data_IF_638579601444
#
_entry.id   IF_638579601444
#
_cell.length_a   1.000
_cell.length_b   1.000
_cell.length_c   1.000
_cell.angle_alpha   90.00
_cell.angle_beta   90.00
_cell.angle_gamma   90.00
#
_symmetry.space_group_name_H-M   'P 1'
#
loop_
_entity.id
_entity.type
_entity.pdbx_description
1 polymer ?
#
# COMPACT_ATOMS: atom_id res chain seq x y z
N UNK A 1 -7.34 21.11 -10.75
CA UNK A 1 -9.46 21.61 -9.86
C UNK A 1 -9.59 20.42 -9.25
N UNK A 2 -9.68 20.98 -7.90
CA UNK A 2 -10.12 19.51 -7.26
C UNK A 2 -11.94 19.24 -6.75
N UNK A 3 -12.53 18.32 -7.09
CA UNK A 3 -13.88 18.30 -6.62
C UNK A 3 -14.20 17.02 -6.04
N UNK A 4 -14.77 17.44 -4.35
CA UNK A 4 -15.09 16.39 -3.66
C UNK A 4 -16.75 16.19 -3.53
N UNK A 5 -17.07 14.70 -3.22
CA UNK A 5 -18.71 14.26 -3.70
C UNK A 5 -18.70 13.70 -2.37
N UNK A 6 -19.89 13.39 -1.66
CA UNK A 6 -20.57 12.98 -0.76
C UNK A 6 -21.71 12.22 -0.88
N UNK A 7 -21.66 10.81 -1.21
CA UNK A 7 -22.80 10.04 -1.78
C UNK A 7 -23.11 10.52 -3.12
N UNK A 8 -22.61 10.96 -3.75
CA UNK A 8 -22.43 11.70 -5.01
C UNK A 8 -22.79 13.07 -5.13
N UNK A 9 -23.13 13.71 -4.16
CA UNK A 9 -23.71 15.24 -4.02
C UNK A 9 -22.16 15.57 -3.76
N UNK A 10 -21.92 17.18 -4.69
CA UNK A 10 -20.91 17.95 -4.99
C UNK A 10 -20.72 18.77 -3.48
N UNK A 11 -19.53 18.24 -2.72
CA UNK A 11 -19.36 19.23 -1.05
C UNK A 11 -18.18 20.06 -1.42
N UNK A 12 -17.29 19.99 -2.49
CA UNK A 12 -16.40 21.16 -2.48
C UNK A 12 -15.97 21.35 -4.02
N UNK A 13 -16.31 22.36 -4.51
CA UNK A 13 -15.50 22.64 -6.40
C UNK A 13 -14.91 24.30 -5.40
N UNK A 14 -13.69 24.37 -5.65
CA UNK A 14 -12.66 25.36 -5.50
C UNK A 14 -13.38 26.93 -6.73
N UNK A 15 -14.14 26.40 -7.28
CA UNK A 15 -14.54 27.67 -8.37
C UNK A 15 -16.27 28.18 -7.49
N UNK A 16 -16.66 27.35 -6.33
CA UNK A 16 -17.90 27.82 -5.70
C UNK A 16 -17.72 28.00 -4.47
N UNK A 17 -18.04 29.29 -4.03
CA UNK A 17 -17.89 29.61 -2.57
C UNK A 17 -18.89 29.31 -1.75
N UNK A 18 -19.88 28.65 -1.91
CA UNK A 18 -20.92 27.99 -1.39
C UNK A 18 -20.97 26.23 -1.24
N UNK A 19 -19.71 25.90 -1.90
CA UNK A 19 -19.77 24.71 -1.94
C UNK A 19 -18.14 24.31 -1.10
N UNK A 20 -17.90 24.84 -0.47
CA UNK A 20 -16.32 24.89 0.50
C UNK A 20 -16.52 24.15 1.58
N UNK A 21 -15.27 22.99 1.57
CA UNK A 21 -15.42 22.46 3.20
C UNK A 21 -13.12 22.71 3.02
N UNK A 22 -13.11 23.02 4.32
CA UNK A 22 -11.82 23.76 4.56
C UNK A 22 -10.50 22.27 5.39
N UNK A 23 -9.38 22.95 5.46
CA UNK A 23 -8.61 22.06 5.99
C UNK A 23 -8.38 20.91 5.02
N UNK A 24 -8.90 20.29 4.32
CA UNK A 24 -9.03 19.20 3.07
C UNK A 24 -7.67 18.65 2.25
N UNK A 25 -7.21 17.80 3.01
CA UNK A 25 -6.31 17.02 2.80
C UNK A 25 -6.36 15.28 2.96
N UNK A 26 -6.02 14.99 1.67
CA UNK A 26 -5.77 13.77 1.16
C UNK A 26 -3.87 13.05 1.50
N UNK A 27 -3.93 12.20 2.02
CA UNK A 27 -3.07 11.14 2.55
C UNK A 27 -2.94 10.15 1.72
N UNK A 28 -2.29 9.74 0.62
CA UNK A 28 -1.87 8.36 0.12
C UNK A 28 -0.87 7.59 0.04
N UNK A 29 -1.15 6.63 0.68
CA UNK A 29 0.55 5.57 1.00
C UNK A 29 0.38 4.44 0.35
N UNK A 30 1.50 3.63 -0.17
CA UNK A 30 1.43 2.54 -0.96
C UNK A 30 1.26 1.58 0.69
N UNK A 31 0.45 1.01 0.28
CA UNK A 31 -0.13 -0.62 0.65
C UNK A 31 -1.13 -0.16 1.88
N UNK A 32 -1.36 1.06 1.84
CA UNK A 32 -1.92 1.72 3.19
C UNK A 32 -3.46 2.08 2.25
N UNK A 33 -4.50 1.97 3.61
CA UNK A 33 -6.07 2.54 2.97
C UNK A 33 -6.24 3.68 2.52
N UNK A 34 -5.33 5.12 2.57
CA UNK A 34 -5.23 5.96 2.42
C UNK A 34 -6.33 7.05 3.58
N UNK A 35 -6.17 8.02 3.81
CA UNK A 35 -7.16 8.87 4.44
C UNK A 35 -7.23 10.27 3.69
N UNK A 36 -8.75 10.70 3.95
CA UNK A 36 -8.99 11.99 3.34
C UNK A 36 -9.61 12.96 4.98
N UNK A 37 -8.69 14.25 5.22
CA UNK A 37 -9.34 14.88 6.65
C UNK A 37 -10.07 16.41 5.82
N UNK A 38 -11.61 16.81 6.10
CA UNK A 38 -11.53 18.54 6.01
C UNK A 38 -12.74 18.38 7.05
N UNK A 39 -12.95 19.83 7.48
CA UNK A 39 -13.84 20.20 8.22
C UNK A 39 -15.03 21.27 7.25
N UNK A 40 -16.38 20.96 7.40
CA UNK A 40 -17.28 21.29 6.92
C UNK A 40 -18.44 21.27 7.93
N UNK A 41 -18.48 23.19 7.63
CA UNK A 41 -19.29 24.16 8.58
C UNK A 41 -20.67 23.85 8.40
N UNK A 42 -21.68 24.63 9.37
CA UNK A 42 -22.85 24.35 9.26
C UNK A 42 -23.56 25.25 8.35
N UNK A 43 -23.28 26.19 7.84
CA UNK A 43 -23.83 26.96 6.66
C UNK A 43 -23.57 26.41 5.26
N UNK A 44 -22.82 24.92 5.26
CA UNK A 44 -22.98 24.03 3.95
C UNK A 44 -24.14 23.60 3.92
N UNK A 45 -24.71 23.61 2.73
CA UNK A 45 -25.88 22.93 2.24
C UNK A 45 -26.25 21.62 2.46
N UNK A 46 -24.75 20.45 2.69
CA UNK A 46 -24.78 19.51 2.52
C UNK A 46 -24.45 18.83 4.05
N UNK A 47 -24.08 19.99 5.33
CA UNK A 47 -23.49 19.57 6.25
C UNK A 47 -24.46 18.67 6.72
N UNK A 48 -26.13 18.23 7.21
CA UNK A 48 -26.30 16.98 7.54
C UNK A 48 -26.34 15.93 6.65
N UNK A 49 -25.66 15.74 5.41
CA UNK A 49 -25.64 14.88 4.43
C UNK A 49 -24.69 14.09 4.84
N UNK A 50 -23.20 14.30 5.64
CA UNK A 50 -22.18 13.70 6.36
C UNK A 50 -22.52 13.15 7.57
N UNK A 51 -22.73 11.59 7.30
CA UNK A 51 -22.76 10.23 8.38
C UNK A 51 -21.77 9.77 8.32
N UNK A 52 -21.67 9.33 9.61
CA UNK A 52 -20.12 8.21 10.04
C UNK A 52 -20.62 6.75 9.49
N UNK A 53 -19.32 6.40 9.14
CA UNK A 53 -19.80 5.30 8.40
C UNK A 53 -20.65 4.38 7.19
N UNK A 54 -21.41 5.60 7.24
CA UNK A 54 -22.53 5.18 5.94
C UNK A 54 -22.29 6.47 4.61
N UNK A 55 -21.61 7.20 4.99
CA UNK A 55 -21.12 8.39 3.47
C UNK A 55 -19.57 8.08 3.28
N UNK A 56 -20.34 7.32 1.68
CA UNK A 56 -19.17 7.27 1.04
C UNK A 56 -18.33 8.89 0.34
N UNK A 57 -17.06 9.37 0.49
CA UNK A 57 -16.75 10.04 0.17
C UNK A 57 -15.95 10.24 -0.96
N UNK A 58 -15.86 10.97 -2.27
CA UNK A 58 -15.05 10.83 -3.48
C UNK A 58 -14.05 12.20 -3.50
N UNK A 59 -12.80 12.35 -3.60
CA UNK A 59 -12.03 13.28 -4.23
C UNK A 59 -11.23 12.92 -5.69
N UNK A 60 -11.77 14.28 -6.97
CA UNK A 60 -11.80 14.05 -8.18
C UNK A 60 -10.27 15.28 -8.30
N UNK A 61 -9.54 14.99 -8.83
CA UNK A 61 -8.92 15.99 -9.75
C UNK A 61 -8.93 15.72 -11.70
N UNK A 62 -9.28 16.67 -12.10
CA UNK A 62 -9.49 16.46 -13.68
C UNK A 62 -9.99 15.21 -14.08
N UNK A 63 -11.37 14.79 -13.11
CA UNK A 63 -12.24 13.44 -13.27
C UNK A 63 -11.91 12.50 -13.08
N UNK A 64 -10.26 12.89 -12.95
CA UNK A 64 -9.98 11.27 -12.22
C UNK A 64 -10.04 10.77 -10.45
N UNK A 65 -10.82 10.09 -10.63
CA UNK A 65 -11.00 9.66 -8.48
C UNK A 65 -9.53 9.10 -7.99
N UNK A 66 -8.81 10.43 -7.18
CA UNK A 66 -7.26 10.05 -6.37
C UNK A 66 -7.88 9.44 -5.07
N UNK A 67 -9.20 9.43 -4.31
CA UNK A 67 -9.43 9.01 -3.31
C UNK A 67 -11.02 8.73 -3.23
N UNK A 68 -11.49 7.68 -2.65
CA UNK A 68 -12.65 7.02 -2.14
C UNK A 68 -12.61 6.30 -1.23
N UNK A 69 -13.65 6.77 -0.02
CA UNK A 69 -13.65 6.03 1.05
C UNK A 69 -14.92 5.96 1.70
N UNK A 70 -15.21 5.71 2.66
CA UNK A 70 -16.13 6.18 3.94
C UNK A 70 -15.92 6.81 5.08
N UNK A 71 -16.40 7.88 5.70
CA UNK A 71 -16.37 8.53 6.65
C UNK A 71 -16.11 7.85 7.91
N UNK A 72 -15.05 7.92 8.63
CA UNK A 72 -14.56 7.18 9.80
C UNK A 72 -15.09 7.60 11.43
N UNK A 73 -14.60 8.84 11.07
CA UNK A 73 -14.76 10.25 12.22
C UNK A 73 -15.04 11.11 11.93
N UNK A 74 -16.09 11.57 13.11
CA UNK A 74 -16.75 12.96 12.49
C UNK A 74 -16.31 13.42 14.48
N UNK A 75 -15.91 14.62 14.44
CA UNK A 75 -15.47 15.51 15.85
C UNK A 75 -16.62 16.68 15.53
N UNK A 76 -17.09 17.33 16.46
CA UNK A 76 -17.89 18.44 16.76
C UNK A 76 -16.83 19.59 17.46
N UNK A 77 -16.49 21.12 16.69
CA UNK A 77 -16.16 21.93 16.60
C UNK A 77 -17.19 22.76 17.96
N UNK A 78 -16.26 23.87 18.31
CA UNK A 78 -17.52 24.60 19.06
C UNK A 78 -18.25 25.78 18.49
N UNK A 79 -17.94 25.95 17.09
CA UNK A 79 -19.27 26.33 16.39
C UNK A 79 -19.81 25.18 15.19
N UNK A 80 -20.60 23.90 16.61
CA UNK A 80 -20.83 22.98 15.52
C UNK A 80 -20.06 22.43 14.05
N UNK A 81 -18.86 23.01 14.13
CA UNK A 81 -18.19 22.79 12.60
C UNK A 81 -17.45 21.01 12.39
N UNK A 82 -17.98 20.14 11.73
CA UNK A 82 -17.72 19.03 11.53
C UNK A 82 -16.15 18.61 10.58
N UNK A 83 -15.38 18.00 11.96
CA UNK A 83 -13.84 17.67 11.15
C UNK A 83 -14.28 16.07 11.48
N UNK A 84 -14.27 15.93 10.05
CA UNK A 84 -14.43 14.45 9.08
C UNK A 84 -12.89 13.95 8.94
N UNK A 85 -12.82 12.98 9.43
CA UNK A 85 -11.81 11.83 8.53
C UNK A 85 -12.53 10.62 8.08
N UNK A 86 -12.11 10.59 6.94
CA UNK A 86 -12.09 9.39 6.30
C UNK A 86 -11.24 8.54 6.02
N UNK A 87 -11.26 7.06 5.90
CA UNK A 87 -10.69 5.97 5.20
C UNK A 87 -10.38 5.59 4.22
N UNK A 88 -9.92 5.30 2.97
CA UNK A 88 -10.07 4.61 2.21
C UNK A 88 -10.58 3.22 2.04
N UNK A 89 -11.00 2.53 0.90
CA UNK A 89 -11.60 1.80 -0.06
C UNK A 89 -11.08 -0.05 0.62
N UNK A 90 -9.77 -0.02 0.92
CA UNK A 90 -9.28 -0.38 1.73
C UNK A 90 -9.49 -1.73 2.98
N UNK A 91 -10.00 -0.36 3.37
CA UNK A 91 -10.55 -0.80 5.13
C UNK A 91 -11.67 -1.34 4.92
N UNK A 92 -12.14 -1.39 3.73
CA UNK A 92 -13.95 -2.02 3.52
C UNK A 92 -13.85 -3.28 4.08
N UNK A 93 -12.47 -4.15 3.57
CA UNK A 93 -12.30 -5.79 3.90
C UNK A 93 -11.93 -5.99 5.45
N UNK A 94 -11.42 -4.57 6.44
CA UNK A 94 -11.74 -4.81 7.64
C UNK A 94 -13.02 -5.35 8.18
N UNK A 95 -14.49 -4.78 7.79
CA UNK A 95 -15.92 -5.13 7.76
C UNK A 95 -16.12 -6.35 7.44
N UNK A 96 -15.46 -7.13 7.36
CA UNK A 96 -15.80 -8.58 6.86
C UNK A 96 -14.75 -9.76 7.61
N UNK A 97 -15.18 -10.77 7.91
CA UNK A 97 -14.15 -12.11 8.90
C UNK A 97 -14.28 -13.06 7.86
N UNK A 98 -13.16 -13.74 7.86
CA UNK A 98 -12.43 -15.09 7.51
C UNK A 98 -13.13 -16.13 8.55
N UNK A 99 -14.00 -16.66 8.38
CA UNK A 99 -14.19 -18.28 9.19
C UNK A 99 -12.91 -18.98 9.35
N UNK A 100 -13.17 -19.94 10.30
CA UNK A 100 -12.01 -20.90 10.24
C UNK A 100 -12.24 -21.81 9.26
N UNK A 101 -10.95 -21.88 8.15
CA UNK A 101 -10.73 -22.73 7.07
C UNK A 101 -9.62 -23.64 6.99
N UNK A 102 -9.79 -24.50 5.78
CA UNK A 102 -8.58 -25.62 5.18
C UNK A 102 -8.64 -25.05 4.05
N UNK A 103 -7.85 -24.36 3.23
CA UNK A 103 -7.74 -24.23 1.73
C UNK A 103 -6.35 -24.60 0.98
N UNK A 104 -6.61 -25.67 0.21
CA UNK A 104 -5.74 -25.68 -0.77
C UNK A 104 -5.33 -25.28 -1.92
N UNK A 105 -4.53 -24.46 -2.54
CA UNK A 105 -4.66 -24.06 -4.22
C UNK A 105 -2.80 -23.19 -4.65
N UNK A 106 -2.92 -21.90 -5.13
CA UNK A 106 -2.23 -20.92 -5.32
C UNK A 106 -2.39 -19.53 -4.54
N UNK A 107 -1.98 -18.86 -4.54
CA UNK A 107 -2.11 -17.44 -3.54
C UNK A 107 -3.30 -16.72 -5.12
N UNK A 108 -3.11 -16.58 -5.96
CA UNK A 108 -3.80 -15.90 -6.85
C UNK A 108 -5.09 -16.70 -5.94
N UNK A 109 -5.74 -17.64 -6.44
CA UNK A 109 -6.43 -18.50 -6.52
C UNK A 109 -7.06 -18.00 -4.63
N UNK A 110 -6.24 -18.51 -3.81
CA UNK A 110 -6.59 -17.96 -2.13
C UNK A 110 -7.48 -16.46 -2.13
N UNK A 111 -6.48 -15.83 -2.80
CA UNK A 111 -7.37 -14.03 -2.66
C UNK A 111 -8.20 -14.30 -3.74
N UNK A 112 -8.92 -14.49 -5.00
CA UNK A 112 -10.03 -14.81 -5.12
C UNK A 112 -11.20 -15.66 -4.22
N UNK A 113 -10.81 -16.11 -3.22
CA UNK A 113 -11.86 -16.98 -2.69
C UNK A 113 -11.74 -16.42 -1.17
N UNK A 114 -10.65 -15.39 -0.82
CA UNK A 114 -11.20 -14.36 0.28
C UNK A 114 -11.81 -13.00 -0.09
N UNK A 115 -11.97 -12.88 -1.57
CA UNK A 115 -12.48 -11.57 -2.16
C UNK A 115 -14.08 -12.21 -2.11
N UNK A 116 -14.61 -13.39 -2.55
CA UNK A 116 -15.36 -14.00 -2.26
C UNK A 116 -16.56 -14.27 -1.47
N UNK A 117 -15.48 -14.56 -0.06
CA UNK A 117 -16.05 -14.18 1.12
C UNK A 117 -16.24 -13.02 1.32
N UNK A 118 -15.79 -11.86 1.39
CA UNK A 118 -15.70 -10.67 1.82
C UNK A 118 -17.40 -9.89 0.90
N UNK A 119 -17.24 -10.30 -0.56
CA UNK A 119 -18.57 -9.72 -1.41
C UNK A 119 -19.65 -10.82 -0.84
N UNK A 120 -19.44 -11.68 -0.53
CA UNK A 120 -20.80 -12.43 0.75
C UNK A 120 -21.48 -11.63 1.58
N UNK A 121 -20.64 -11.02 2.49
CA UNK A 121 -20.89 -10.08 3.63
C UNK A 121 -21.01 -8.84 3.82
N UNK A 122 -20.97 -8.49 2.48
CA UNK A 122 -21.24 -6.70 2.04
C UNK A 122 -21.80 -6.54 1.04
N UNK A 123 -22.84 -5.23 0.88
CA UNK A 123 -23.62 -4.63 -0.12
C UNK A 123 -22.41 -4.61 -1.17
N UNK A 124 -23.02 -4.07 -2.73
CA UNK A 124 -22.14 -4.02 -3.50
C UNK A 124 -21.70 -3.03 -3.64
N UNK A 125 -21.72 -1.95 -3.08
CA UNK A 125 -20.80 -0.58 -2.84
C UNK A 125 -19.62 -0.88 -1.88
N UNK A 126 -19.55 -2.28 -1.26
CA UNK A 126 -18.09 -1.84 -0.68
C UNK A 126 -17.44 -3.46 -1.65
N UNK A 127 -17.99 -4.06 -2.66
CA UNK A 127 -17.27 -4.97 -3.16
C UNK A 127 -16.40 -4.78 -3.76
N UNK A 128 -15.42 -5.73 -4.44
CA UNK A 128 -14.51 -6.19 -4.93
C UNK A 128 -13.96 -7.19 -6.24
N UNK A 129 -13.55 -7.01 -6.97
CA UNK A 129 -12.93 -8.08 -7.91
C UNK A 129 -11.47 -7.75 -7.39
N UNK A 130 -11.10 -8.97 -8.06
CA UNK A 130 -9.20 -9.42 -7.99
C UNK A 130 -8.93 -8.92 -9.55
N UNK A 131 -7.89 -7.81 -9.56
CA UNK A 131 -7.28 -6.97 -10.18
C UNK A 131 -5.67 -7.76 -10.67
N UNK A 132 -4.56 -7.05 -10.33
CA UNK A 132 -3.71 -7.60 -11.48
C UNK A 132 -2.95 -8.12 -9.85
N UNK A 133 -2.42 -9.22 -10.29
CA UNK A 133 -1.34 -10.19 -9.26
C UNK A 133 -0.28 -10.56 -9.64
N UNK A 134 0.89 -9.60 -9.54
CA UNK A 134 2.25 -9.68 -10.12
C UNK A 134 3.00 -10.35 -8.89
N UNK A 135 2.39 -10.85 -7.79
CA UNK A 135 3.26 -11.71 -7.20
C UNK A 135 3.60 -13.11 -7.59
N UNK A 136 4.60 -13.76 -6.88
CA UNK A 136 5.21 -15.09 -7.72
C UNK A 136 3.88 -15.96 -6.99
N UNK A 137 3.17 -16.85 -7.79
CA UNK A 137 2.15 -17.71 -7.71
C UNK A 137 2.81 -18.92 -7.21
N UNK A 138 2.58 -18.94 -5.50
CA UNK A 138 3.13 -20.73 -5.37
C UNK A 138 1.99 -21.92 -5.27
N UNK A 139 2.36 -22.45 -5.84
CA UNK A 139 1.33 -23.52 -5.80
C UNK A 139 2.31 -25.21 -5.29
N UNK A 140 2.06 -25.79 -4.44
CA UNK A 140 0.59 -26.01 -3.62
C UNK A 140 1.18 -24.86 -2.39
N UNK A 141 -0.17 -23.97 -1.96
CA UNK A 141 -0.54 -23.71 -0.88
C UNK A 141 -1.39 -24.12 -0.01
N UNK A 142 -0.98 -24.07 1.31
CA UNK A 142 -1.99 -24.89 1.82
C UNK A 142 -2.44 -23.81 3.14
N UNK A 143 -3.42 -23.59 3.80
CA UNK A 143 -4.21 -22.84 4.86
C UNK A 143 -4.73 -23.26 5.75
N UNK A 144 -4.31 -23.61 6.77
CA UNK A 144 -5.70 -23.94 7.47
C UNK A 144 -5.89 -22.77 9.15
N UNK A 145 -6.74 -22.10 9.00
CA UNK A 145 -6.58 -20.98 10.28
C UNK A 145 -8.09 -21.72 11.02
N UNK A 146 -7.75 -21.82 12.68
CA UNK A 146 -8.99 -22.28 13.78
C UNK A 146 -9.36 -20.45 13.93
N UNK A 147 -9.00 -19.61 13.44
CA UNK A 147 -9.40 -18.47 14.40
C UNK A 147 -10.16 -17.65 13.15
N UNK A 148 -11.43 -16.40 13.85
CA UNK A 148 -11.63 -15.45 12.79
C UNK A 148 -11.44 -14.40 12.63
N UNK A 149 -10.69 -14.28 11.60
CA UNK A 149 -9.92 -12.92 11.44
C UNK A 149 -10.43 -11.72 10.52
N UNK A 150 -10.15 -10.79 10.33
CA UNK A 150 -10.55 -9.72 9.34
C UNK A 150 -10.18 -10.17 7.88
N UNK A 151 -10.54 -10.24 6.44
CA UNK A 151 -10.24 -10.36 5.68
C UNK A 151 -8.94 -9.76 4.74
N UNK A 152 -8.56 -8.34 5.76
CA UNK A 152 -8.01 -7.71 5.78
C UNK A 152 -6.19 -8.14 6.18
N UNK A 153 -6.55 -9.10 6.95
CA UNK A 153 -5.87 -9.17 8.33
C UNK A 153 -5.40 -10.40 7.41
N UNK A 154 -6.07 -11.67 7.22
CA UNK A 154 -5.84 -12.47 6.12
C UNK A 154 -4.96 -12.60 5.05
N UNK A 155 -5.32 -11.62 4.37
CA UNK A 155 -4.49 -11.29 2.76
C UNK A 155 -2.98 -10.67 3.34
N UNK A 156 -3.07 -9.97 4.07
CA UNK A 156 -2.18 -9.44 4.48
C UNK A 156 -0.82 -10.35 5.32
N UNK A 157 -1.39 -11.41 6.02
CA UNK A 157 -0.72 -12.49 6.71
C UNK A 157 0.08 -13.49 5.99
N UNK A 158 -1.15 -13.81 5.04
CA UNK A 158 -0.96 -14.56 4.61
C UNK A 158 -0.54 -14.78 2.81
N UNK A 159 -0.68 -13.49 2.15
CA UNK A 159 -0.12 -13.33 0.87
C UNK A 159 0.79 -11.97 0.87
N UNK A 160 0.35 -11.12 1.54
CA UNK A 160 1.61 -9.77 1.44
C UNK A 160 2.94 -10.38 2.28
N UNK A 161 3.02 -10.35 3.65
CA UNK A 161 3.51 -10.56 4.55
C UNK A 161 4.84 -11.78 3.93
N UNK A 162 4.05 -12.94 2.79
CA UNK A 162 4.92 -14.07 2.16
C UNK A 162 5.65 -13.85 1.04
N UNK A 163 4.89 -12.78 0.03
CA UNK A 163 5.68 -12.17 -1.19
C UNK A 163 6.13 -11.59 -1.43
N UNK A 164 6.02 -10.44 0.22
CA UNK A 164 6.78 -8.91 0.06
C UNK A 164 6.19 -7.90 -0.59
N UNK A 165 4.62 -8.13 -1.42
CA UNK A 165 3.96 -7.70 -2.49
C UNK A 165 3.41 -6.34 -1.67
N UNK A 166 2.84 -5.38 -1.89
CA UNK A 166 1.82 -4.70 -1.65
C UNK A 166 0.42 -4.45 -2.31
N UNK A 167 -0.49 -4.17 -1.42
CA UNK A 167 -2.03 -3.93 -1.51
C UNK A 167 -2.33 -2.74 -2.22
N UNK A 168 -3.26 -2.30 -3.79
CA UNK A 168 -3.70 -1.25 -4.24
C UNK A 168 -4.99 -1.92 -4.72
N UNK A 169 -6.06 -0.18 -4.53
CA UNK A 169 -7.22 -0.49 -4.73
C UNK A 169 -7.33 0.46 -6.05
N UNK A 170 -8.35 0.35 -7.33
CA UNK A 170 -8.49 1.77 -8.61
C UNK A 170 -9.89 1.02 -8.62
N UNK A 171 -10.11 1.65 -9.10
CA UNK A 171 -11.93 1.76 -9.48
C UNK A 171 -11.66 2.58 -11.22
N UNK A 172 -12.38 1.67 -11.92
CA UNK A 172 -12.47 1.27 -13.33
C UNK A 172 -13.93 0.72 -13.92
N UNK A 173 -14.73 1.80 -14.34
CA UNK A 173 -16.27 2.09 -15.20
C UNK A 173 -17.33 1.55 -13.73
N UNK A 174 -16.81 2.01 -12.68
CA UNK A 174 -17.62 1.69 -11.51
C UNK A 174 -16.94 0.20 -10.59
N UNK A 175 -16.49 -0.31 -11.69
CA UNK A 175 -16.10 -1.60 -10.60
C UNK A 175 -14.65 -0.89 -9.74
N UNK A 176 -14.53 -1.72 -8.61
CA UNK A 176 -13.61 -1.83 -7.79
C UNK A 176 -12.73 -3.15 -7.42
N UNK A 177 -11.48 -2.78 -8.20
CA UNK A 177 -10.07 -3.84 -8.22
C UNK A 177 -9.48 -3.73 -6.76
N UNK A 178 -9.11 -5.21 -6.97
CA UNK A 178 -7.48 -5.08 -5.38
C UNK A 178 -6.87 -5.86 -6.38
N UNK A 179 -5.88 -4.83 -6.26
CA UNK A 179 -4.18 -5.42 -6.78
C UNK A 179 -3.37 -5.90 -5.88
N UNK A 180 -2.79 -7.50 -6.41
CA UNK A 180 -1.48 -7.27 -5.07
C UNK A 180 0.04 -7.15 -6.73
N UNK A 181 0.84 -5.99 -5.83
CA UNK A 181 1.77 -5.44 -7.09
C UNK A 181 3.22 -5.96 -6.30
N UNK A 182 4.03 -6.17 -7.01
CA UNK A 182 5.54 -6.42 -6.65
C UNK A 182 6.29 -4.89 -6.49
N UNK A 183 7.42 -4.93 -6.13
CA UNK A 183 8.05 -3.71 -6.20
C UNK A 183 8.58 -3.42 -7.62
N UNK A 184 8.76 -4.54 -8.23
CA UNK A 184 9.61 -4.22 -9.17
C UNK A 184 9.60 -2.90 -10.05
N UNK A 185 10.64 -3.10 -10.87
CA UNK A 185 10.66 -1.21 -12.05
C UNK A 185 9.74 -1.80 -13.19
N UNK A 186 8.68 -1.14 -13.04
CA UNK A 186 7.73 -1.63 -14.21
C UNK A 186 7.76 0.11 -14.85
N UNK A 187 8.20 -0.03 -16.44
CA UNK A 187 8.41 1.29 -16.82
C UNK A 187 7.80 1.95 -17.28
N UNK A 188 6.43 0.78 -17.13
CA UNK A 188 4.98 1.39 -18.30
C UNK A 188 4.43 2.71 -16.57
N UNK A 189 4.43 2.07 -15.56
CA UNK A 189 4.24 2.89 -14.43
C UNK A 189 5.22 4.14 -14.59
N UNK A 190 5.53 4.63 -15.32
CA UNK A 190 6.73 5.44 -14.90
C UNK A 190 5.97 6.93 -15.00
N UNK A 191 6.48 7.73 -14.06
CA UNK A 191 5.88 9.25 -13.61
C UNK A 191 6.37 10.14 -15.20
N UNK A 192 5.12 10.90 -15.96
CA UNK A 192 6.12 11.81 -16.74
C UNK A 192 6.82 13.08 -16.68
N UNK A 193 6.56 13.11 -14.60
CA UNK A 193 7.10 14.15 -13.97
C UNK A 193 8.28 14.27 -13.23
N UNK A 194 9.46 14.53 -13.97
CA UNK A 194 10.92 14.14 -13.24
C UNK A 194 10.98 15.12 -12.23
N UNK A 195 11.66 14.52 -11.34
CA UNK A 195 12.08 15.02 -9.74
C UNK A 195 13.86 15.54 -10.12
N UNK A 196 13.92 17.32 -9.99
CA UNK A 196 15.23 18.00 -10.19
C UNK A 196 15.54 18.70 -9.38
N UNK A 197 17.05 18.42 -8.65
CA UNK A 197 17.32 19.53 -8.37
C UNK A 197 17.40 20.48 -8.74
N UNK A 198 17.33 21.70 -7.67
CA UNK A 198 16.95 23.51 -8.17
C UNK A 198 15.38 23.73 -8.79
N UNK A 199 14.89 22.45 -8.66
CA UNK A 199 13.51 22.43 -9.63
C UNK A 199 12.33 22.49 -8.66
N UNK A 200 12.03 21.45 -8.34
CA UNK A 200 10.99 20.56 -7.84
C UNK A 200 11.56 19.99 -6.34
N UNK A 201 12.77 19.70 -6.67
CA UNK A 201 13.53 18.97 -5.12
C UNK A 201 13.32 19.70 -3.85
N UNK A 202 12.32 19.63 -2.39
CA UNK A 202 12.51 20.53 -1.64
C UNK A 202 13.37 20.00 -0.96
N UNK A 203 13.29 18.49 -0.67
CA UNK A 203 14.30 17.93 0.48
C UNK A 203 14.71 17.06 0.05
N UNK A 204 15.64 16.22 0.75
CA UNK A 204 16.39 15.05 0.61
C UNK A 204 16.98 14.41 1.72
N UNK A 205 16.53 13.49 2.21
CA UNK A 205 17.40 12.92 3.62
C UNK A 205 17.25 11.28 3.31
N UNK A 206 18.82 11.48 3.65
CA UNK A 206 19.73 9.63 3.25
C UNK A 206 19.65 9.26 4.70
N UNK A 207 18.52 7.87 4.79
CA UNK A 207 19.40 7.33 6.70
C UNK A 207 19.97 5.96 5.54
N UNK A 208 20.95 5.46 6.44
CA UNK A 208 21.87 4.34 5.96
C UNK A 208 21.86 3.71 7.35
N UNK A 209 20.38 2.76 7.66
CA UNK A 209 20.36 1.81 8.59
C UNK A 209 20.56 0.50 8.45
N UNK A 210 21.37 -0.37 9.05
CA UNK A 210 21.76 -1.63 8.90
C UNK A 210 21.10 -2.60 10.18
N UNK A 211 19.92 -2.47 10.61
CA UNK A 211 19.40 -3.12 11.65
C UNK A 211 18.76 -4.60 11.02
N UNK A 212 18.46 -3.87 9.74
CA UNK A 212 17.33 -5.36 9.30
C UNK A 212 17.85 -5.87 8.00
N UNK A 213 19.21 -5.41 7.95
CA UNK A 213 20.14 -5.78 6.92
C UNK A 213 19.91 -7.71 6.65
N UNK A 214 19.89 -8.27 5.57
CA UNK A 214 20.46 -9.38 5.44
C UNK A 214 21.01 -9.77 4.31
N UNK A 215 21.54 -10.68 4.51
CA UNK A 215 22.23 -11.36 3.17
C UNK A 215 21.89 -12.79 3.26
N UNK A 216 21.09 -13.63 3.89
CA UNK A 216 20.73 -14.76 3.76
C UNK A 216 19.78 -15.00 4.53
N UNK A 217 18.92 -16.10 3.99
CA UNK A 217 17.56 -16.65 4.77
C UNK A 217 17.40 -17.82 5.10
N UNK A 218 16.65 -18.23 6.24
CA UNK A 218 16.68 -19.14 7.17
C UNK A 218 15.35 -19.77 6.39
N UNK A 219 14.38 -20.03 5.59
CA UNK A 219 12.99 -20.36 5.22
C UNK A 219 12.80 -21.49 6.47
N UNK A 220 11.31 -21.48 7.03
CA UNK A 220 10.72 -22.06 7.72
C UNK A 220 9.47 -22.09 7.37
N UNK A 221 8.62 -23.19 6.97
CA UNK A 221 7.36 -23.84 6.74
C UNK A 221 6.52 -24.24 7.51
N UNK A 222 5.28 -24.53 7.29
CA UNK A 222 4.52 -25.17 7.92
C UNK A 222 5.13 -26.21 8.84
N UNK A 223 4.71 -26.82 9.97
CA UNK A 223 5.07 -27.85 10.69
C UNK A 223 4.56 -29.03 10.24
N UNK A 224 5.21 -30.17 9.96
CA UNK A 224 4.69 -31.50 9.55
C UNK A 224 5.41 -32.93 10.13
N UNK A 225 4.31 -33.33 10.70
CA UNK A 225 4.96 -34.40 11.71
C UNK A 225 5.75 -33.85 13.06
N UNK A 226 5.83 -33.04 13.54
CA UNK A 226 6.12 -32.66 14.72
C UNK A 226 8.23 -31.52 13.99
N UNK A 227 7.69 -31.51 12.99
CA UNK A 227 9.10 -30.84 12.48
C UNK A 227 8.71 -29.49 11.38
N UNK A 228 9.18 -28.56 11.74
CA UNK A 228 9.16 -27.07 10.75
C UNK A 228 9.71 -27.59 9.12
N UNK A 229 9.37 -27.65 8.36
CA UNK A 229 9.83 -28.00 6.86
C UNK A 229 10.91 -26.88 6.41
N UNK A 230 11.59 -27.36 6.02
CA UNK A 230 12.98 -26.89 5.65
C UNK A 230 13.29 -27.19 3.89
N UNK A 231 14.15 -26.05 3.64
CA UNK A 231 14.73 -26.41 2.41
C UNK A 231 15.67 -27.58 2.01
N UNK A 232 16.51 -27.70 2.84
CA UNK A 232 17.94 -28.63 2.54
C UNK A 232 17.85 -29.97 1.92
N UNK A 233 16.72 -30.43 2.03
CA UNK A 233 16.36 -31.80 1.05
C UNK A 233 16.46 -31.13 -0.68
N UNK A 234 16.11 -29.52 -1.01
CA UNK A 234 16.41 -29.07 -2.09
C UNK A 234 17.41 -28.10 -2.68
N UNK A 235 18.23 -28.14 -1.56
CA UNK A 235 18.86 -26.99 -2.06
C UNK A 235 20.13 -27.29 -2.11
N UNK A 236 20.35 -28.34 -1.77
CA UNK A 236 22.20 -29.10 -1.63
C UNK A 236 22.36 -29.25 -0.42
N UNK A 237 21.78 -29.60 0.57
CA UNK A 237 21.67 -29.96 1.98
C UNK A 237 21.55 -28.42 3.03
N UNK A 238 21.77 -27.57 2.13
CA UNK A 238 21.71 -25.94 2.89
C UNK A 238 20.67 -25.51 3.39
N UNK A 239 20.42 -25.21 4.68
CA UNK A 239 19.44 -24.38 4.90
C UNK A 239 18.57 -23.21 4.48
N UNK A 240 19.50 -23.05 4.00
CA UNK A 240 19.56 -20.98 3.62
C UNK A 240 19.65 -20.72 2.25
N UNK A 241 19.35 -19.92 2.18
CA UNK A 241 20.10 -19.39 0.52
C UNK A 241 20.52 -17.73 0.91
N UNK A 242 21.51 -17.25 -0.25
CA UNK A 242 22.21 -16.25 0.01
C UNK A 242 21.92 -15.29 -1.44
N UNK A 243 21.88 -13.72 -1.01
CA UNK A 243 22.09 -13.11 -1.81
C UNK A 243 23.53 -13.00 -2.26
N UNK A 244 24.20 -12.85 -3.38
CA UNK A 244 25.99 -12.68 -3.20
C UNK A 244 26.50 -11.81 -3.25
N UNK A 245 25.66 -10.61 -3.63
CA UNK A 245 25.79 -9.02 -3.98
C UNK A 245 25.53 -8.76 -2.47
N UNK A 246 24.92 -9.27 -1.42
CA UNK A 246 24.78 -8.71 -0.47
C UNK A 246 25.82 -9.14 0.74
N UNK A 247 26.22 -10.60 0.12
CA UNK A 247 27.14 -11.00 1.11
C UNK A 247 28.87 -10.22 0.89
N UNK A 248 28.89 -10.23 -0.44
CA UNK A 248 30.05 -9.40 -0.74
C UNK A 248 29.92 -7.58 -0.37
N UNK A 249 28.87 -7.02 -0.21
CA UNK A 249 28.69 -5.76 0.60
C UNK A 249 28.67 -5.68 2.02
N UNK A 250 28.08 -6.60 2.61
CA UNK A 250 27.85 -6.34 4.05
C UNK A 250 28.23 -8.42 5.25
N UNK A 251 28.52 -8.73 4.50
CA UNK A 251 29.19 -10.34 4.36
C UNK A 251 27.70 -11.21 4.67
N UNK A 252 28.17 -12.30 5.52
CA UNK A 252 27.20 -13.32 5.71
C UNK A 252 26.05 -13.09 6.93
N UNK A 253 25.07 -12.37 6.69
CA UNK A 253 23.89 -11.92 7.96
C UNK A 253 22.92 -12.68 7.50
N UNK A 254 22.50 -14.04 8.84
CA UNK A 254 21.27 -14.71 8.82
C UNK A 254 19.57 -14.15 9.23
N UNK A 255 18.92 -14.38 8.52
CA UNK A 255 17.79 -14.25 9.00
C UNK A 255 17.14 -15.10 8.70
N UNK A 256 15.78 -15.52 9.68
CA UNK A 256 14.97 -16.80 9.70
C UNK A 256 13.50 -16.19 9.23
N UNK A 257 13.49 -16.87 8.01
CA UNK A 257 12.21 -16.20 8.04
C UNK A 257 10.94 -17.17 7.66
N UNK A 258 9.73 -17.23 8.66
CA UNK A 258 8.87 -18.24 8.48
C UNK A 258 7.50 -17.72 7.38
N UNK A 259 7.65 -18.77 6.58
CA UNK A 259 6.12 -18.92 5.51
C UNK A 259 5.28 -20.10 6.00
N UNK A 260 3.80 -19.67 6.47
CA UNK A 260 2.93 -20.02 7.00
C UNK A 260 1.99 -20.37 5.48
N UNK A 261 1.73 -22.27 6.18
CA UNK A 261 0.61 -22.47 5.10
C UNK A 261 1.78 -23.65 3.94
N UNK A 262 2.93 -23.48 4.40
CA UNK A 262 3.94 -24.12 2.92
C UNK A 262 4.29 -25.38 3.09
N UNK A 263 3.97 -26.39 3.00
CA UNK A 263 4.14 -27.65 3.69
C UNK A 263 5.14 -28.50 2.53
N UNK A 264 5.50 -28.10 1.39
CA UNK A 264 6.73 -28.69 0.53
C UNK A 264 7.82 -28.02 0.47
N UNK A 265 8.95 -28.39 0.47
CA UNK A 265 10.05 -28.03 0.28
C UNK A 265 10.45 -27.02 -1.09
N UNK A 266 9.93 -27.91 -1.95
CA UNK A 266 10.27 -27.01 -3.22
C UNK A 266 9.57 -25.18 -2.94
N UNK A 267 8.49 -25.39 -2.92
CA UNK A 267 7.07 -24.59 -2.63
C UNK A 267 7.96 -23.36 -1.83
N UNK A 268 8.65 -23.70 -1.00
CA UNK A 268 9.14 -23.47 0.22
C UNK A 268 10.58 -22.41 -0.18
N UNK A 269 11.50 -23.11 -1.25
CA UNK A 269 12.46 -22.72 -1.78
C UNK A 269 11.90 -21.59 -2.73
N UNK A 270 10.88 -21.66 -3.14
CA UNK A 270 10.88 -21.25 -4.45
C UNK A 270 10.13 -19.29 -3.47
N UNK A 271 9.38 -19.24 -2.55
CA UNK A 271 8.89 -18.51 -1.83
C UNK A 271 10.26 -17.84 -1.18
N UNK A 272 11.34 -18.37 -0.36
CA UNK A 272 12.30 -17.94 -0.01
C UNK A 272 13.14 -17.33 -1.28
N UNK A 273 13.11 -17.51 -2.48
CA UNK A 273 13.94 -16.76 -3.40
C UNK A 273 13.11 -15.31 -3.78
N UNK A 274 11.75 -16.00 -3.96
CA UNK A 274 11.11 -14.89 -4.03
C UNK A 274 11.14 -13.45 -2.94
N UNK A 275 11.01 -14.28 -1.41
CA UNK A 275 11.34 -13.16 -0.65
C UNK A 275 12.23 -12.34 -0.38
N UNK A 276 13.19 -13.24 -1.01
CA UNK A 276 14.74 -12.24 -1.22
C UNK A 276 14.93 -11.45 -1.95
N UNK A 277 14.50 -11.66 -3.08
CA UNK A 277 14.26 -11.02 -4.27
C UNK A 277 13.88 -9.24 -3.79
N UNK A 278 12.44 -9.84 -3.32
CA UNK A 278 11.58 -8.35 -2.87
C UNK A 278 12.17 -8.25 -2.03
N UNK A 279 12.53 -8.59 -1.33
CA UNK A 279 13.24 -7.64 -0.22
C UNK A 279 14.24 -7.33 0.36
N UNK A 280 15.20 -8.15 -0.62
CA UNK A 280 16.65 -7.78 -0.51
C UNK A 280 16.45 -6.10 -1.10
N UNK A 281 16.44 -5.28 -0.51
CA UNK A 281 16.41 -3.80 -0.84
C UNK A 281 17.81 -3.34 -0.51
N UNK A 282 18.82 -2.61 -0.34
CA UNK A 282 19.46 -2.08 0.47
C UNK A 282 18.76 -1.13 1.37
N UNK A 283 19.51 -1.24 2.47
CA UNK A 283 18.49 -0.19 3.90
C UNK A 283 18.95 1.22 3.52
N UNK A 284 19.43 1.44 2.76
CA UNK A 284 19.45 3.32 2.49
C UNK A 284 18.34 3.40 2.34
N UNK A 285 17.49 3.98 3.06
CA UNK A 285 16.03 4.51 3.22
C UNK A 285 16.90 6.02 2.42
N UNK A 286 15.79 6.34 1.39
CA UNK A 286 16.30 7.75 0.55
C UNK A 286 14.82 8.36 1.09
N UNK A 287 14.37 9.51 1.33
CA UNK A 287 13.61 9.86 1.74
C UNK A 287 13.56 11.35 0.86
N UNK A 288 12.48 11.18 -0.18
CA UNK A 288 13.05 13.06 -1.00
C UNK A 288 11.42 13.45 -0.87
N UNK A 289 11.25 14.75 -0.66
CA UNK A 289 10.50 15.41 -0.68
C UNK A 289 10.75 16.51 -1.83
N UNK A 290 9.28 16.19 -2.33
CA UNK A 290 9.06 16.69 -3.86
C UNK A 290 7.81 17.79 -3.71
N UNK A 291 7.98 18.81 -4.20
CA UNK A 291 6.84 19.62 -4.57
C UNK A 291 6.44 18.99 -6.23
N UNK A 292 5.31 18.50 -6.35
CA UNK A 292 4.30 18.28 -7.11
C UNK A 292 3.92 19.38 -8.13
N UNK A 293 4.55 19.65 -8.93
CA UNK A 293 4.25 20.81 -10.09
C UNK A 293 3.36 21.15 -11.22
N UNK A 294 2.70 19.51 -11.25
CA UNK A 294 1.26 19.29 -12.10
C UNK A 294 0.24 20.27 -12.06
N UNK A 295 0.22 21.32 -11.14
CA UNK A 295 -1.14 21.90 -10.71
C UNK A 295 -0.82 23.37 -11.75
N UNK A 296 0.69 23.66 -12.00
CA UNK A 296 1.36 24.53 -12.90
C UNK A 296 1.00 24.37 -14.46
N UNK A 297 1.66 23.05 -14.64
CA UNK A 297 1.84 22.53 -16.37
C UNK A 297 0.95 21.47 -16.45
N UNK A 298 -0.57 21.35 -17.52
CA UNK A 298 -1.36 20.43 -17.65
C UNK A 298 -0.78 19.91 -18.81
N UNK A 299 0.17 19.73 -18.70
CA UNK A 299 1.20 18.88 -19.27
C UNK A 299 1.78 17.25 -18.86
N UNK A 300 2.09 17.37 -17.33
CA UNK A 300 2.30 16.97 -16.42
C UNK A 300 1.50 16.34 -15.87
N UNK A 301 1.29 14.98 -15.49
CA UNK A 301 0.55 14.06 -14.54
C UNK A 301 1.01 14.02 -13.25
N UNK A 302 -0.23 14.44 -12.35
CA UNK A 302 0.33 14.41 -10.67
C UNK A 302 1.00 12.84 -10.28
N UNK A 303 1.93 12.89 -9.41
CA UNK A 303 2.48 11.71 -8.57
C UNK A 303 1.16 10.79 -7.83
N UNK A 304 1.56 9.34 -7.95
CA UNK A 304 0.81 8.40 -7.98
C UNK A 304 1.43 7.65 -6.64
N UNK A 305 1.07 7.18 -5.82
CA UNK A 305 1.80 6.11 -5.72
C UNK A 305 2.00 4.44 -5.73
N UNK A 306 3.35 4.22 -5.91
CA UNK A 306 3.38 2.68 -6.89
C UNK A 306 4.41 3.07 -8.14
N UNK A 307 3.95 4.65 -8.26
CA UNK A 307 4.67 5.02 -10.10
C UNK A 307 6.32 4.97 -9.56
N UNK A 308 7.28 4.85 -10.51
CA UNK A 308 8.38 4.91 -10.78
C UNK A 308 8.69 6.77 -11.02
N UNK A 309 9.67 7.04 -10.71
CA UNK A 309 10.34 8.73 -11.33
C UNK A 309 11.16 8.26 -11.14
N UNK A 310 12.09 9.30 -12.31
CA UNK A 310 13.74 9.48 -12.51
C UNK A 310 14.17 11.23 -11.56
N UNK A 311 14.94 10.74 -10.93
CA UNK A 311 15.69 11.90 -9.82
C UNK A 311 16.91 12.09 -10.48
N UNK A 312 17.08 13.69 -11.04
CA UNK A 312 18.12 14.17 -11.15
C UNK A 312 18.92 14.75 -10.45
N UNK A 313 19.92 14.80 -9.66
CA UNK A 313 20.46 14.84 -8.62
C UNK A 313 22.12 14.18 -8.63
N UNK A 314 23.00 15.27 -9.03
CA UNK A 314 24.28 14.80 -9.29
C UNK A 314 25.24 14.52 -8.17
N UNK A 315 24.91 15.73 -7.14
CA UNK A 315 25.17 15.98 -5.86
C UNK A 315 24.58 14.79 -5.08
N UNK A 316 23.89 14.24 -5.22
CA UNK A 316 23.01 13.19 -4.03
C UNK A 316 23.32 11.96 -4.62
N UNK A 317 23.58 11.44 -5.58
CA UNK A 317 23.37 10.19 -6.35
C UNK A 317 24.68 10.01 -7.53
N UNK A 318 25.18 9.02 -7.29
CA UNK A 318 26.04 8.18 -8.66
C UNK A 318 25.52 7.92 -9.77
N UNK A 319 24.42 7.73 -9.84
CA UNK A 319 23.94 7.30 -10.63
C UNK A 319 23.18 8.58 -11.40
N UNK A 320 23.17 9.03 -11.78
CA UNK A 320 21.95 10.03 -12.69
C UNK A 320 21.65 10.07 -13.72
N UNK A 321 20.42 9.81 -13.98
CA UNK A 321 19.02 9.79 -13.23
C UNK A 321 19.29 8.56 -12.26
N UNK A 322 18.52 8.88 -11.06
CA UNK A 322 18.28 7.84 -10.48
C UNK A 322 17.01 7.30 -10.53
N UNK A 323 16.53 5.87 -10.41
CA UNK A 323 14.85 5.53 -10.43
C UNK A 323 14.34 5.63 -9.02
N UNK A 324 13.52 5.86 -8.89
CA UNK A 324 13.19 5.74 -7.30
C UNK A 324 11.52 6.05 -6.90
N UNK A 325 10.77 5.13 -5.94
CA UNK A 325 9.47 5.12 -6.08
C UNK A 325 8.53 5.88 -5.35
N UNK A 326 7.62 6.38 -5.76
CA UNK A 326 6.53 7.47 -5.17
C UNK A 326 5.87 6.31 -4.29
N UNK A 327 6.08 6.33 -3.05
CA UNK A 327 5.95 6.20 -1.63
C UNK A 327 4.82 6.52 -1.05
N UNK A 328 4.25 8.01 -0.92
CA UNK A 328 3.39 8.44 -0.02
C UNK A 328 3.28 9.65 -0.82
N UNK A 329 1.69 10.38 -1.18
CA UNK A 329 1.36 11.61 -1.29
C UNK A 329 0.57 12.58 -0.77
N UNK A 330 1.01 13.64 0.22
CA UNK A 330 0.26 14.36 0.95
C UNK A 330 -0.44 15.54 -0.24
N UNK A 331 -1.60 15.79 -0.44
CA UNK A 331 -2.98 16.66 -1.06
C UNK A 331 -3.16 17.39 -0.47
N UNK A 332 -3.19 18.84 -0.30
CA UNK A 332 -3.88 19.85 -0.11
C UNK A 332 -4.88 20.36 -0.76
N UNK A 333 -5.77 19.90 -0.86
CA UNK A 333 -7.13 20.23 -2.15
C UNK A 333 -7.18 22.04 -1.58
N UNK A 334 -7.10 22.63 -0.39
CA UNK A 334 -7.45 23.99 -0.78
C UNK A 334 -6.52 24.93 -1.09
N UNK A 335 -5.02 24.18 -0.54
CA UNK A 335 -4.17 24.93 -1.09
C UNK A 335 -2.95 24.16 -2.14
N UNK A 336 -3.35 23.84 -3.26
CA UNK A 336 -2.39 22.46 -4.10
C UNK A 336 -0.99 22.88 -4.62
N UNK A 337 -0.53 23.95 -3.83
CA UNK A 337 1.11 24.44 -3.89
C UNK A 337 1.81 23.62 -2.72
N UNK A 338 1.34 23.49 -1.77
CA UNK A 338 1.57 22.36 -0.70
C UNK A 338 1.17 20.96 -0.57
N UNK A 339 1.00 20.79 -1.68
CA UNK A 339 1.08 19.03 -2.28
C UNK A 339 2.39 18.58 -1.96
N UNK A 340 2.73 17.86 -1.23
CA UNK A 340 4.04 16.73 -0.91
C UNK A 340 4.62 15.83 -1.30
N UNK A 341 5.22 15.04 -1.60
CA UNK A 341 5.39 14.08 -2.59
C UNK A 341 6.61 13.00 -1.60
N UNK A 342 6.75 11.73 -1.45
CA UNK A 342 7.55 11.53 -0.55
C UNK A 342 8.45 10.18 -1.77
N UNK A 343 9.48 10.53 -2.15
CA UNK A 343 9.89 9.50 -2.97
C UNK A 343 11.14 8.44 -2.17
N UNK A 344 11.30 7.16 -2.28
CA UNK A 344 12.42 6.62 -2.16
C UNK A 344 12.59 5.17 -2.18
N UNK A 345 13.46 4.17 -1.66
CA UNK A 345 13.37 2.76 -1.84
C UNK A 345 12.40 2.39 -0.21
N UNK A 346 11.73 1.61 -0.31
CA UNK A 346 10.92 1.10 0.64
C UNK A 346 12.08 0.51 1.60
N UNK A 347 11.70 0.72 2.83
CA UNK A 347 12.42 0.32 3.92
C UNK A 347 10.92 -0.85 4.68
N UNK A 348 11.22 -2.58 4.58
CA UNK A 348 10.19 -3.00 4.87
C UNK A 348 10.75 -3.68 6.44
N UNK A 349 10.50 -3.46 7.51
CA UNK A 349 10.33 -4.40 8.32
C UNK A 349 8.53 -5.14 8.99
N UNK A 350 9.19 -6.47 8.77
CA UNK A 350 7.44 -7.07 9.06
C UNK A 350 7.05 -6.70 10.21
N UNK A 351 7.74 -6.02 11.11
CA UNK A 351 7.21 -5.01 12.46
C UNK A 351 6.02 -3.86 11.83
N UNK A 352 5.73 -3.29 10.79
CA UNK A 352 5.22 -2.50 10.03
C UNK A 352 3.35 -2.80 9.92
N UNK A 353 3.56 -4.08 9.21
CA UNK A 353 2.26 -4.79 9.35
C UNK A 353 1.48 -5.26 10.64
N UNK A 354 1.90 -5.72 11.64
CA UNK A 354 2.18 -6.07 12.88
C UNK A 354 1.53 -4.75 13.92
N UNK A 355 2.14 -3.76 13.74
CA UNK A 355 2.15 -2.77 14.50
C UNK A 355 0.45 -2.00 14.04
N UNK A 356 0.28 -1.97 12.88
CA UNK A 356 -0.84 -1.66 12.57
C UNK A 356 -2.07 -2.07 12.90
N UNK A 357 -1.96 -3.68 13.58
CA UNK A 357 -2.85 -4.92 13.94
C UNK A 357 -3.29 -3.99 15.52
N UNK A 358 -2.25 -3.91 15.91
CA UNK A 358 -1.95 -4.36 17.56
C UNK A 358 -2.37 -2.86 18.21
N UNK A 359 -2.54 -2.02 17.49
CA UNK A 359 -2.81 -0.33 17.62
C UNK A 359 -4.13 0.13 17.48
N UNK A 360 -5.44 -1.19 17.00
CA UNK A 360 -6.39 -0.73 17.32
C UNK A 360 -7.04 -1.94 18.00
N UNK A 361 -6.98 -1.96 19.66
CA UNK A 361 -7.41 -2.77 20.62
C UNK A 361 -7.36 -1.90 21.51
#
# INVERSE_FOLDING_TARGET
MFKVFCNGKLLHDSNMESLRISGAKVELELGKTGLFNFTIYPDHPYYDEVFLMLSIVTVQRKDKTIFSGRVLKISYGFHNEKQVACEGELAFLLDTVVEPLAYYGSFSEYLAHLIKIHNGQVDSTKQFQVGDFSAADYYPFEVVTNDYVTTLAEIETRIIGQSGCYLQTRSENGIRYLDVLSYDVDINNASNQAITFGKNLVDIQREVDGSEVFSSIIPLGEEVNGAKVGIGSVNNYKPYITNEDAVAKYGLIHKVVEFKGITEPQALKIAAENYMRNNYLELSSIEITVADISHMDDTLDSFTPGQWVNVYSKHHFTENPTALLVRKITIDINNPKNTRVEVGRLKRGITDSIATITSKQ
#
